data_IF_237091868401
#
_entry.id   IF_237091868401
#
_cell.length_a   1.000
_cell.length_b   1.000
_cell.length_c   1.000
_cell.angle_alpha   90.00
_cell.angle_beta   90.00
_cell.angle_gamma   90.00
#
_symmetry.space_group_name_H-M   'P 1'
#
loop_
_entity.id
_entity.type
_entity.pdbx_description
1 polymer ?
#
# COMPACT_ATOMS: atom_id res chain seq x y z
N UNK A 1 4.41 -17.74 -12.15
CA UNK A 1 5.39 -16.61 -12.45
C UNK A 1 5.23 -15.27 -12.74
N UNK A 2 5.57 -14.12 -11.87
CA UNK A 2 5.25 -12.76 -13.01
C UNK A 2 6.43 -12.54 -13.82
N UNK A 3 6.02 -11.91 -15.18
CA UNK A 3 6.63 -11.93 -16.15
C UNK A 3 8.23 -10.76 -15.47
N UNK A 4 9.43 -11.05 -15.76
CA UNK A 4 10.27 -9.79 -15.68
C UNK A 4 10.25 -8.58 -16.44
N UNK A 5 9.67 -7.14 -15.84
CA UNK A 5 9.00 -6.04 -16.09
C UNK A 5 10.79 -5.65 -16.40
N UNK A 6 11.43 -4.76 -17.22
CA UNK A 6 12.54 -4.27 -18.32
C UNK A 6 12.56 -2.67 -17.99
N UNK A 7 13.14 -2.30 -17.19
CA UNK A 7 13.12 -0.66 -17.61
C UNK A 7 13.20 -0.09 -18.90
N UNK A 8 13.50 -0.87 -20.11
CA UNK A 8 12.99 -0.74 -21.83
C UNK A 8 11.16 -0.55 -21.77
N UNK A 9 10.66 -1.45 -21.15
CA UNK A 9 9.18 -1.67 -21.37
C UNK A 9 8.42 -0.25 -20.43
N UNK A 10 9.09 -0.10 -19.65
CA UNK A 10 8.26 1.14 -19.22
C UNK A 10 7.96 2.82 -19.45
N UNK A 11 7.21 3.63 -19.52
CA UNK A 11 7.63 4.92 -19.50
C UNK A 11 6.90 5.62 -18.07
N UNK A 12 7.32 7.13 -18.05
CA UNK A 12 6.44 8.06 -17.47
C UNK A 12 5.20 8.50 -18.14
N UNK A 13 4.33 8.34 -16.73
CA UNK A 13 2.34 8.29 -17.04
C UNK A 13 2.53 6.98 -16.81
N UNK A 14 2.86 5.82 -17.06
CA UNK A 14 2.70 4.58 -17.00
C UNK A 14 1.91 4.02 -15.50
N UNK A 15 0.60 3.56 -15.15
CA UNK A 15 0.18 2.89 -13.85
C UNK A 15 1.04 1.17 -13.97
N UNK A 16 1.23 1.37 -12.92
CA UNK A 16 1.92 -0.31 -12.26
C UNK A 16 0.40 -1.09 -11.99
N UNK A 17 0.49 -2.34 -12.30
CA UNK A 17 -0.58 -3.09 -11.67
C UNK A 17 -0.60 -2.99 -10.74
N UNK A 18 -2.14 -2.96 -10.69
CA UNK A 18 -2.86 -2.34 -9.04
C UNK A 18 -2.53 -3.75 -7.88
N UNK A 19 -2.65 -3.56 -6.51
CA UNK A 19 -2.35 -4.83 -5.58
C UNK A 19 -4.18 -4.31 -4.75
N UNK A 20 -4.64 -5.41 -4.87
CA UNK A 20 -5.95 -4.96 -4.13
C UNK A 20 -5.85 -5.94 -2.60
N UNK A 21 -6.16 -5.59 -1.39
CA UNK A 21 -5.80 -6.24 -0.12
C UNK A 21 -7.32 -5.98 0.64
N UNK A 22 -7.77 -6.78 1.61
CA UNK A 22 -8.85 -6.53 2.67
C UNK A 22 -8.20 -7.01 3.76
N UNK A 23 -8.44 -6.37 4.75
CA UNK A 23 -8.04 -6.73 5.98
C UNK A 23 -9.05 -7.31 6.94
N UNK A 24 -9.36 -8.20 7.53
CA UNK A 24 -10.33 -9.06 8.23
C UNK A 24 -9.93 -8.27 9.60
N UNK A 25 -10.44 -8.37 10.79
CA UNK A 25 -10.41 -7.89 12.23
C UNK A 25 -9.74 -8.69 12.75
N UNK A 26 -9.56 -10.23 12.26
CA UNK A 26 -8.35 -11.44 12.42
C UNK A 26 -6.99 -10.86 12.02
N UNK A 27 -7.03 -10.53 11.55
CA UNK A 27 -5.84 -10.13 10.26
C UNK A 27 -5.33 -8.55 11.34
N UNK A 28 -5.52 -7.45 11.61
CA UNK A 28 -5.08 -6.83 12.87
C UNK A 28 -4.50 -7.44 13.60
N UNK A 29 -5.08 -8.32 14.70
CA UNK A 29 -5.05 -9.15 15.76
C UNK A 29 -3.54 -9.48 15.19
N UNK A 30 -3.40 -9.98 14.29
CA UNK A 30 -2.23 -11.24 13.69
C UNK A 30 -1.21 -9.79 13.15
N UNK A 31 -1.55 -8.94 12.78
CA UNK A 31 -0.22 -7.86 12.74
C UNK A 31 0.33 -6.99 14.04
N UNK A 32 -0.79 -7.05 14.87
CA UNK A 32 -0.28 -6.65 16.35
C UNK A 32 0.27 -7.30 16.80
N UNK A 33 0.29 -8.38 16.76
CA UNK A 33 0.98 -9.74 17.67
C UNK A 33 2.38 -10.00 16.38
N UNK A 34 2.44 -9.65 15.37
CA UNK A 34 3.80 -9.65 14.37
C UNK A 34 4.64 -8.74 14.11
N UNK A 35 3.80 -7.54 14.36
CA UNK A 35 4.76 -5.97 14.64
C UNK A 35 5.03 -5.54 16.09
N UNK A 36 4.51 -6.27 16.83
CA UNK A 36 4.43 -5.56 18.18
C UNK A 36 3.34 -4.16 18.44
N UNK A 37 2.74 -3.79 17.27
CA UNK A 37 2.45 -2.45 17.63
C UNK A 37 0.63 -3.16 18.26
N UNK A 38 0.70 -3.18 19.36
CA UNK A 38 -1.17 -3.46 20.41
C UNK A 38 -1.57 -2.39 20.31
N UNK A 39 -1.48 -1.11 20.12
CA UNK A 39 -2.28 -0.17 20.35
C UNK A 39 -4.12 -0.38 20.19
N UNK A 40 -4.78 -0.22 21.07
CA UNK A 40 -6.03 -0.60 21.07
C UNK A 40 -6.70 -0.09 19.91
N UNK A 41 -6.87 1.05 19.07
CA UNK A 41 -7.35 1.56 18.15
C UNK A 41 -7.73 0.64 16.76
N UNK A 42 -6.75 -0.87 16.71
CA UNK A 42 -6.44 -1.74 16.05
C UNK A 42 -7.18 -2.96 16.11
N UNK A 43 -7.86 -3.10 17.67
CA UNK A 43 -8.32 -3.99 17.76
C UNK A 43 -9.21 -4.43 18.79
N UNK A 44 -9.22 -3.17 19.54
CA UNK A 44 -10.64 -2.86 20.73
C UNK A 44 -11.16 -2.22 20.43
N UNK A 45 -13.13 -2.67 19.85
CA UNK A 45 -13.95 -1.77 19.15
C UNK A 45 -14.09 -0.49 20.29
N UNK A 46 -14.64 -0.56 21.83
CA UNK A 46 -15.18 0.27 22.37
C UNK A 46 -13.59 0.67 23.03
N UNK A 47 -12.76 0.70 22.98
CA UNK A 47 -11.76 1.54 23.11
C UNK A 47 -11.80 2.82 21.85
N UNK A 48 -11.34 2.19 20.84
CA UNK A 48 -11.34 3.26 19.44
C UNK A 48 -12.51 4.10 19.72
N UNK A 49 -13.76 3.67 19.70
CA UNK A 49 -14.74 4.46 19.90
C UNK A 49 -14.37 5.85 21.41
N UNK A 50 -14.39 5.21 22.32
CA UNK A 50 -13.56 6.01 23.51
C UNK A 50 -12.83 7.10 22.50
N UNK A 51 -11.96 6.69 22.00
CA UNK A 51 -11.09 7.78 21.28
C UNK A 51 -11.49 8.69 20.36
N UNK A 52 -12.74 8.58 20.38
CA UNK A 52 -13.57 9.55 18.67
C UNK A 52 -13.67 8.54 17.28
N UNK A 53 -13.03 7.50 17.01
CA UNK A 53 -13.19 6.63 16.33
C UNK A 53 -14.58 6.22 16.14
N UNK A 54 -14.89 6.05 14.43
CA UNK A 54 -15.95 5.26 13.99
C UNK A 54 -15.46 4.02 14.32
N UNK A 55 -14.95 2.81 14.69
CA UNK A 55 -14.70 1.90 14.72
C UNK A 55 -13.42 1.65 14.83
N UNK A 56 -12.60 0.46 15.22
CA UNK A 56 -10.78 0.22 14.38
C UNK A 56 -10.68 0.53 13.54
N UNK A 57 -9.50 0.51 13.63
CA UNK A 57 -8.69 1.25 12.12
C UNK A 57 -7.33 -0.02 11.69
N UNK A 58 -7.28 0.07 10.44
CA UNK A 58 -6.42 -0.91 9.96
C UNK A 58 -4.87 0.26 10.46
N UNK A 59 -4.10 -0.82 10.65
CA UNK A 59 -2.73 -0.43 11.06
C UNK A 59 -1.49 0.56 9.99
N UNK A 60 -1.32 1.79 9.94
CA UNK A 60 -0.75 2.25 9.55
C UNK A 60 0.56 1.71 8.49
N UNK A 61 1.34 1.49 9.40
CA UNK A 61 2.24 0.14 8.85
C UNK A 61 1.93 -1.00 8.11
N UNK A 62 0.62 -1.37 8.53
CA UNK A 62 0.55 -3.19 7.22
C UNK A 62 -0.17 -2.08 5.93
N UNK A 63 -0.61 -0.76 5.77
CA UNK A 63 -0.82 0.22 4.70
C UNK A 63 0.64 0.41 4.06
N UNK A 64 1.61 0.53 4.86
CA UNK A 64 3.10 0.75 4.33
C UNK A 64 3.70 -0.67 4.06
N UNK A 65 3.03 -1.98 4.28
CA UNK A 65 3.37 -3.04 4.13
C UNK A 65 2.95 -3.28 2.61
N UNK A 66 2.03 -3.15 2.37
CA UNK A 66 0.99 -3.27 0.94
C UNK A 66 1.08 -2.33 0.11
N UNK A 67 2.06 -1.40 0.46
CA UNK A 67 2.42 -0.89 -0.96
C UNK A 67 4.16 -0.89 -1.25
N UNK A 68 4.60 -1.55 -0.21
CA UNK A 68 6.35 -2.60 -0.34
C UNK A 68 5.79 -3.82 -0.96
N UNK A 69 4.68 -4.51 -1.09
CA UNK A 69 4.07 -5.48 -1.48
C UNK A 69 3.74 -5.36 -3.41
N UNK A 70 3.21 -4.00 -3.42
CA UNK A 70 3.31 -3.71 -4.89
C UNK A 70 4.04 -3.49 -5.30
N UNK A 71 5.29 -2.99 -4.87
CA UNK A 71 6.59 -2.44 -5.57
C UNK A 71 7.37 -4.03 -6.30
N UNK A 72 7.41 -4.80 -4.89
CA UNK A 72 7.94 -5.93 -4.65
C UNK A 72 7.54 -7.17 -6.13
N UNK A 73 5.93 -7.57 -6.10
CA UNK A 73 5.13 -7.61 -7.08
C UNK A 73 5.33 -7.56 -8.49
N UNK A 74 5.62 -6.26 -8.39
CA UNK A 74 6.04 -5.41 -9.93
C UNK A 74 7.06 -5.93 -10.58
N UNK A 75 8.23 -5.87 -10.12
CA UNK A 75 9.66 -5.66 -9.89
C UNK A 75 10.13 -7.05 -9.79
N UNK A 76 9.95 -8.16 -9.31
CA UNK A 76 10.35 -9.39 -9.01
C UNK A 76 10.41 -9.83 -10.59
N UNK A 77 11.38 -10.81 -10.52
CA UNK A 77 12.30 -11.10 -9.61
C UNK A 77 14.09 -9.90 -9.92
N UNK A 78 13.95 -9.63 -10.97
CA UNK A 78 15.14 -8.93 -11.22
C UNK A 78 15.05 -7.19 -10.97
N UNK A 79 14.38 -7.16 -10.22
CA UNK A 79 14.07 -5.92 -10.08
C UNK A 79 14.41 -5.10 -8.74
N UNK A 80 14.65 -4.44 -8.01
CA UNK A 80 15.49 -3.84 -6.57
C UNK A 80 14.51 -2.46 -6.06
N UNK A 81 13.87 -2.61 -5.12
CA UNK A 81 13.57 -1.40 -4.21
C UNK A 81 15.00 -0.77 -3.86
N UNK A 82 14.66 0.44 -3.78
CA UNK A 82 15.86 1.14 -3.64
C UNK A 82 15.46 2.38 -2.41
N UNK A 83 14.47 2.77 -2.54
CA UNK A 83 13.34 3.78 -1.22
C UNK A 83 12.19 3.66 -1.67
N UNK A 84 11.02 3.99 -0.89
CA UNK A 84 10.03 3.97 -0.63
C UNK A 84 9.07 4.84 0.69
N UNK A 85 8.54 5.24 0.99
CA UNK A 85 7.91 6.10 1.71
C UNK A 85 6.29 6.33 2.01
N UNK A 86 5.71 6.75 2.57
CA UNK A 86 4.48 7.16 2.80
C UNK A 86 4.03 8.08 3.99
N UNK A 87 3.19 8.44 3.97
CA UNK A 87 2.48 9.38 4.92
C UNK A 87 1.14 9.20 5.22
N UNK A 88 0.86 8.74 6.44
CA UNK A 88 -0.76 8.58 7.04
C UNK A 88 -1.57 9.48 7.03
N UNK A 89 -2.69 9.69 5.93
CA UNK A 89 -3.59 10.81 5.78
C UNK A 89 -4.59 10.45 5.89
N UNK A 90 -5.36 8.68 5.97
CA UNK A 90 -6.37 9.09 5.99
C UNK A 90 -6.76 7.45 6.74
N UNK A 91 -7.71 7.43 7.59
CA UNK A 91 -7.86 5.97 8.17
C UNK A 91 -8.97 4.87 6.93
N UNK A 92 -8.35 3.36 7.01
CA UNK A 92 -8.96 2.22 6.85
C UNK A 92 -9.96 1.58 7.28
N UNK A 93 -10.85 1.21 6.93
CA UNK A 93 -11.63 0.19 8.28
C UNK A 93 -11.50 -1.33 7.50
N UNK A 94 -11.61 -2.29 8.59
CA UNK A 94 -11.75 -3.94 8.36
C UNK A 94 -12.73 -3.84 6.96
N UNK A 95 -12.47 -4.99 6.66
CA UNK A 95 -13.67 -5.48 5.66
C UNK A 95 -13.83 -4.58 4.09
N UNK A 96 -12.80 -3.41 4.10
CA UNK A 96 -13.18 -2.54 2.87
C UNK A 96 -12.02 -3.14 2.17
N UNK A 97 -12.33 -2.97 0.76
CA UNK A 97 -11.19 -3.01 0.05
C UNK A 97 -9.72 -2.04 -0.13
N UNK A 98 -8.51 -2.31 -0.17
CA UNK A 98 -7.78 -1.20 -0.13
C UNK A 98 -7.00 -1.86 -1.18
N UNK A 99 -7.17 -0.52 -2.17
CA UNK A 99 -6.35 -0.47 -3.80
C UNK A 99 -5.21 -0.10 -3.72
N UNK A 100 -3.68 -0.51 -3.81
CA UNK A 100 -2.22 -0.02 -3.80
C UNK A 100 -2.66 0.16 -5.36
N UNK A 101 -1.90 1.21 -5.55
CA UNK A 101 -1.83 1.90 -6.97
C UNK A 101 -0.44 2.53 -6.64
N UNK A 102 0.18 2.66 -8.45
CA UNK A 102 1.51 3.44 -8.38
C UNK A 102 1.49 3.91 -9.90
N UNK A 103 2.02 4.91 -10.04
CA UNK A 103 2.41 6.02 -11.26
C UNK A 103 3.80 6.71 -11.56
N UNK A 104 4.06 6.05 -12.50
CA UNK A 104 5.45 6.27 -12.74
C UNK A 104 5.55 7.75 -13.19
N UNK A 105 6.33 8.45 -12.45
CA UNK A 105 6.88 10.17 -12.57
C UNK A 105 8.09 10.66 -13.16
N UNK A 106 9.19 9.66 -12.80
CA UNK A 106 10.63 9.63 -13.85
C UNK A 106 11.48 8.65 -14.69
N UNK A 107 11.87 8.56 -15.09
CA UNK A 107 12.69 7.46 -15.72
C UNK A 107 14.09 8.33 -15.94
N UNK A 108 15.21 7.80 -15.19
CA UNK A 108 16.93 8.02 -15.39
C UNK A 108 17.62 6.86 -15.11
N UNK A 109 19.27 7.51 -15.89
CA UNK A 109 20.04 6.56 -15.37
C UNK A 109 21.22 7.38 -14.11
N UNK A 110 21.34 6.84 -13.26
CA UNK A 110 22.49 7.23 -12.35
C UNK A 110 23.56 6.17 -11.72
N UNK A 111 24.68 6.32 -11.75
CA UNK A 111 25.56 5.30 -11.44
C UNK A 111 25.86 4.17 -12.19
N UNK A 112 25.28 4.08 -13.33
CA UNK A 112 25.11 2.64 -13.63
C UNK A 112 24.08 1.55 -13.55
N UNK A 113 23.25 2.29 -12.72
CA UNK A 113 21.62 1.88 -12.61
C UNK A 113 20.55 2.48 -13.58
N UNK A 114 19.38 1.90 -13.77
CA UNK A 114 18.42 2.22 -14.69
C UNK A 114 17.18 2.40 -13.23
N UNK A 115 16.68 3.84 -13.55
CA UNK A 115 15.94 3.82 -11.58
C UNK A 115 14.66 4.49 -12.68
N UNK A 116 13.79 4.32 -11.93
CA UNK A 116 12.27 4.55 -11.99
C UNK A 116 11.63 5.24 -10.53
N UNK A 117 11.07 6.79 -10.45
CA UNK A 117 10.48 7.01 -9.47
C UNK A 117 9.23 6.84 -9.49
N UNK A 118 8.04 6.33 -8.85
CA UNK A 118 7.08 6.44 -8.41
C UNK A 118 6.23 7.53 -7.80
N UNK A 119 4.90 7.83 -7.85
CA UNK A 119 3.58 7.81 -6.52
C UNK A 119 3.00 6.74 -6.41
N UNK A 120 2.87 6.50 -5.49
CA UNK A 120 2.41 5.24 -4.92
C UNK A 120 1.49 6.12 -4.10
N UNK A 121 0.41 5.00 -3.82
CA UNK A 121 -0.62 5.15 -2.83
C UNK A 121 -1.64 4.11 -2.64
N UNK A 122 -2.11 4.16 -1.54
CA UNK A 122 -3.89 3.23 -1.18
C UNK A 122 -4.85 4.73 -0.98
N UNK A 123 -5.81 3.53 -2.15
CA UNK A 123 -6.92 4.48 -1.68
C UNK A 123 -8.26 3.51 -1.22
N UNK A 124 -9.49 3.64 -1.03
CA UNK A 124 -10.44 3.14 -0.38
C UNK A 124 -11.06 2.46 -1.67
N UNK A 125 -11.21 1.09 -2.05
CA UNK A 125 -12.22 0.48 -2.77
C UNK A 125 -13.72 -0.13 -2.13
N UNK A 126 -13.95 -1.27 -3.36
CA UNK A 126 -15.25 -1.47 -2.49
C UNK A 126 -15.55 -2.39 -1.13
N UNK A 127 -16.40 -2.10 -0.80
CA UNK A 127 -16.99 -2.57 0.65
C UNK A 127 -18.04 -3.61 0.80
N UNK A 128 -17.79 -5.05 1.37
CA UNK A 128 -19.13 -5.85 2.39
C UNK A 128 -19.70 -4.59 2.56
N UNK A 129 -21.60 -5.13 2.95
CA UNK A 129 -22.10 -4.21 3.88
C UNK A 129 -22.06 -5.45 4.96
N UNK A 130 -21.43 -5.42 6.38
CA UNK A 130 -21.18 -6.20 7.56
C UNK A 130 -21.76 -5.68 8.80
N UNK A 131 -22.35 -4.08 8.54
CA UNK A 131 -22.66 -3.29 9.69
C UNK A 131 -21.70 -2.17 9.98
N UNK A 132 -20.70 -2.44 9.65
CA UNK A 132 -19.69 -1.56 9.97
C UNK A 132 -19.24 -0.39 9.30
N UNK A 133 -18.85 0.48 9.68
CA UNK A 133 -18.23 1.66 9.00
C UNK A 133 -17.30 1.66 8.00
N UNK A 134 -17.68 2.29 6.94
CA UNK A 134 -17.29 2.59 5.71
C UNK A 134 -16.62 3.57 5.22
N UNK A 135 -15.28 3.92 4.14
CA UNK A 135 -15.38 5.16 3.84
C UNK A 135 -15.54 4.87 2.18
N UNK A 136 -16.33 6.36 1.73
CA UNK A 136 -16.25 6.37 -0.02
C UNK A 136 -15.06 6.00 -0.39
N UNK A 137 -15.53 5.32 -1.82
CA UNK A 137 -14.56 4.17 -2.91
C UNK A 137 -13.81 5.45 -2.99
N UNK A 138 -12.27 5.65 -3.55
CA UNK A 138 -11.76 6.24 -3.81
C UNK A 138 -10.78 7.73 -3.02
N UNK A 139 -11.11 6.81 -1.93
CA UNK A 139 -10.39 7.91 -1.58
C UNK A 139 -9.18 7.96 -0.53
N UNK A 140 -7.85 8.89 -1.22
CA UNK A 140 -6.24 8.36 -1.13
C UNK A 140 -5.89 8.04 0.47
N UNK A 141 -5.88 7.36 1.43
CA UNK A 141 -5.35 7.21 2.66
C UNK A 141 -3.71 7.31 2.99
N UNK A 142 -2.93 6.75 1.97
CA UNK A 142 -1.50 6.86 2.44
C UNK A 142 -1.05 6.96 1.16
N UNK A 143 -0.74 8.45 0.90
CA UNK A 143 0.13 8.71 0.00
C UNK A 143 1.21 8.58 -0.25
N UNK A 144 2.33 8.21 -1.47
CA UNK A 144 3.82 7.80 -0.67
C UNK A 144 4.13 8.15 -2.36
N UNK A 145 6.00 7.61 -2.55
CA UNK A 145 6.79 7.89 -3.44
C UNK A 145 7.65 6.60 -3.27
N UNK A 146 7.92 6.33 -4.57
CA UNK A 146 9.27 5.10 -4.57
C UNK A 146 10.08 5.33 -5.41
N UNK A 147 11.38 4.38 -5.38
CA UNK A 147 12.22 4.30 -6.35
C UNK A 147 12.77 2.91 -6.72
N UNK A 148 12.60 2.90 -7.89
CA UNK A 148 13.07 1.48 -8.01
C UNK A 148 14.29 0.99 -9.05
N UNK A 149 14.92 0.52 -8.51
CA UNK A 149 16.22 -0.23 -9.79
C UNK A 149 15.12 -1.04 -10.92
N UNK A 150 15.09 -0.70 -11.74
CA UNK A 150 14.59 -2.75 -13.12
C UNK A 150 16.03 -2.59 -13.93
N UNK A 151 16.45 -3.84 -14.20
CA UNK A 151 16.72 -3.98 -15.06
C UNK A 151 16.69 -3.99 -16.41
N UNK A 152 17.83 -3.97 -17.59
CA UNK A 152 17.50 -3.45 -18.91
C UNK A 152 18.32 -4.66 -19.81
N UNK A 153 17.63 -4.90 -20.97
CA UNK A 153 17.81 -5.92 -21.85
C UNK A 153 18.81 -5.30 -22.76
#
# INVERSE_FOLDING_TARGET
MAEQVYWDDVKEGDEIPRLVKNCSTQQLVQWAAGSGDFYQIHYDETFAKGTGLKDIIVHGALKNAFLGQLLHDWIAPGGRIVRYGCSYRGMDYPNQDIICRGTITKKYEKDGEHLVELDIWTETGPAKDDGRPKNPEGIKTTPGTAVVALPKR
#
